data_IF_924822365226
#
_entry.id   IF_924822365226
#
_cell.length_a   1.000
_cell.length_b   1.000
_cell.length_c   1.000
_cell.angle_alpha   90.00
_cell.angle_beta   90.00
_cell.angle_gamma   90.00
#
_symmetry.space_group_name_H-M   'P 1'
#
loop_
_entity.id
_entity.type
_entity.pdbx_description
1 polymer ?
#
# COMPACT_ATOMS: atom_id res chain seq x y z
N UNK A 1 -1.28 66.74 -24.83
CA UNK A 1 -0.65 66.26 -25.95
C UNK A 1 -0.79 64.89 -25.57
N UNK A 2 -1.56 64.34 -26.47
CA UNK A 2 -1.32 62.60 -26.67
C UNK A 2 -0.25 62.24 -27.54
N UNK A 3 0.78 61.18 -26.97
CA UNK A 3 1.65 60.46 -27.98
C UNK A 3 1.34 59.37 -28.01
N UNK A 4 0.53 58.19 -28.34
CA UNK A 4 0.13 56.85 -28.63
C UNK A 4 0.86 56.55 -29.61
N UNK A 5 2.30 54.97 -28.89
CA UNK A 5 2.67 54.50 -30.00
C UNK A 5 2.22 53.06 -29.66
N UNK A 6 1.76 52.29 -30.97
CA UNK A 6 1.20 51.29 -30.76
C UNK A 6 1.95 50.22 -30.64
N UNK A 7 2.11 49.04 -29.45
CA UNK A 7 2.01 47.89 -29.08
C UNK A 7 1.78 46.76 -30.23
N UNK A 8 2.59 46.81 -31.10
CA UNK A 8 2.39 45.52 -32.18
C UNK A 8 2.10 44.39 -31.61
N UNK A 9 0.80 43.37 -31.82
CA UNK A 9 0.53 41.70 -30.94
C UNK A 9 1.99 40.72 -31.76
N UNK A 10 2.48 40.53 -30.88
CA UNK A 10 3.06 38.98 -31.33
C UNK A 10 2.98 37.73 -30.03
N UNK A 11 1.54 37.21 -30.97
CA UNK A 11 1.63 35.83 -30.70
C UNK A 11 2.46 34.83 -30.41
N UNK A 12 3.50 34.51 -29.11
CA UNK A 12 3.76 33.64 -28.99
C UNK A 12 3.69 32.30 -29.05
N UNK A 13 3.14 31.23 -29.23
CA UNK A 13 2.99 29.61 -28.46
C UNK A 13 3.93 29.21 -27.89
N UNK A 14 3.27 29.03 -26.33
CA UNK A 14 4.06 28.09 -25.45
C UNK A 14 3.02 26.58 -25.63
N UNK A 15 4.06 25.99 -26.54
CA UNK A 15 3.54 24.61 -26.64
C UNK A 15 3.80 23.96 -24.87
N UNK A 16 2.93 24.47 -24.07
CA UNK A 16 2.58 23.07 -22.92
C UNK A 16 2.26 21.65 -23.18
N UNK A 17 3.59 20.78 -23.10
CA UNK A 17 3.54 19.35 -23.04
C UNK A 17 2.63 19.06 -21.76
N UNK A 18 1.06 19.09 -22.14
CA UNK A 18 0.73 18.47 -21.35
C UNK A 18 0.03 16.99 -21.71
N UNK A 19 0.09 15.94 -21.51
CA UNK A 19 0.04 14.35 -22.05
C UNK A 19 -1.66 14.15 -21.21
N UNK A 20 -2.38 15.24 -22.01
CA UNK A 20 -3.79 14.40 -21.60
C UNK A 20 -4.24 13.16 -22.10
N UNK A 21 -4.46 12.13 -21.16
CA UNK A 21 -5.12 11.14 -21.74
C UNK A 21 -5.90 11.27 -21.75
N UNK A 22 -6.47 11.08 -22.94
CA UNK A 22 -8.89 11.29 -22.87
C UNK A 22 -8.59 9.50 -23.04
N UNK A 23 -9.44 9.14 -21.82
CA UNK A 23 -10.03 7.86 -21.84
C UNK A 23 -11.21 7.69 -21.86
N UNK A 24 -11.57 7.81 -22.96
CA UNK A 24 -12.69 7.59 -23.84
C UNK A 24 -13.58 6.41 -22.96
N UNK A 25 -14.70 6.94 -22.45
CA UNK A 25 -15.73 5.58 -22.18
C UNK A 25 -16.62 5.14 -23.47
N UNK A 26 -15.90 4.42 -23.99
CA UNK A 26 -16.71 3.57 -24.91
C UNK A 26 -17.65 2.08 -24.47
N UNK A 27 -18.76 2.21 -23.59
CA UNK A 27 -19.74 1.33 -23.57
C UNK A 27 -20.00 0.63 -24.73
N UNK A 28 -19.49 -0.38 -24.59
CA UNK A 28 -19.96 -1.88 -25.72
C UNK A 28 -20.30 -3.17 -25.05
N UNK A 29 -20.99 -3.26 -24.75
CA UNK A 29 -21.84 -4.70 -24.49
C UNK A 29 -20.98 -5.91 -25.68
N UNK A 30 -20.28 -6.71 -25.40
CA UNK A 30 -19.54 -7.68 -25.94
C UNK A 30 -19.03 -8.79 -25.25
N UNK A 31 -19.93 -9.78 -25.37
CA UNK A 31 -20.14 -11.03 -24.82
C UNK A 31 -18.66 -11.81 -25.60
N UNK A 32 -17.80 -12.45 -24.81
CA UNK A 32 -17.28 -13.01 -25.38
C UNK A 32 -15.39 -13.07 -25.23
N UNK A 33 -15.22 -14.17 -24.07
CA UNK A 33 -13.77 -14.50 -24.56
C UNK A 33 -12.43 -14.48 -24.11
N UNK A 34 -11.97 -14.46 -22.74
CA UNK A 34 -10.81 -14.66 -22.60
C UNK A 34 -9.53 -13.68 -22.07
N UNK A 35 -9.12 -13.95 -20.75
CA UNK A 35 -7.52 -13.62 -20.22
C UNK A 35 -7.31 -12.52 -19.33
N UNK A 36 -8.18 -11.05 -18.96
CA UNK A 36 -7.50 -10.69 -18.01
C UNK A 36 -8.11 -10.59 -17.24
N UNK A 37 -8.09 -11.38 -16.17
CA UNK A 37 -7.95 -11.75 -14.31
C UNK A 37 -7.74 -9.83 -14.36
N UNK A 38 -8.65 -8.93 -13.59
CA UNK A 38 -8.51 -7.76 -13.39
C UNK A 38 -7.95 -8.18 -12.42
N UNK A 39 -6.82 -8.07 -11.64
CA UNK A 39 -5.54 -7.78 -10.74
C UNK A 39 -6.25 -7.02 -9.91
N UNK A 40 -6.39 -7.15 -8.46
CA UNK A 40 -6.81 -6.30 -7.39
C UNK A 40 -5.55 -4.97 -7.15
N UNK A 41 -6.12 -3.82 -7.02
CA UNK A 41 -5.12 -3.07 -7.18
C UNK A 41 -4.69 -3.15 -5.43
N UNK A 42 -3.72 -3.00 -4.91
CA UNK A 42 -3.05 -3.45 -3.29
C UNK A 42 -2.40 -2.53 -3.08
N UNK A 43 -2.90 -1.38 -1.67
CA UNK A 43 -1.75 -0.29 -1.12
C UNK A 43 -0.82 -0.67 0.37
N UNK A 44 0.02 -0.75 0.25
CA UNK A 44 1.19 -0.52 1.56
C UNK A 44 0.98 0.20 2.29
N UNK A 45 0.33 0.24 3.77
CA UNK A 45 0.84 1.15 4.76
C UNK A 45 1.47 0.98 5.76
N UNK A 46 2.60 1.61 5.68
CA UNK A 46 3.36 1.16 6.80
C UNK A 46 3.90 2.66 7.96
N UNK A 47 3.13 2.03 9.33
CA UNK A 47 3.65 2.80 10.29
C UNK A 47 5.02 2.60 11.41
N UNK A 48 5.84 3.12 10.35
CA UNK A 48 7.69 2.75 10.70
C UNK A 48 7.66 3.15 12.21
N UNK A 49 6.90 4.03 13.16
CA UNK A 49 6.98 4.27 14.30
C UNK A 49 6.85 3.09 15.32
N UNK A 50 5.42 2.99 15.19
CA UNK A 50 5.19 1.46 15.94
C UNK A 50 5.75 0.18 14.98
N UNK A 51 6.32 -0.09 14.26
CA UNK A 51 6.52 -1.48 13.88
C UNK A 51 7.61 -0.86 12.54
N UNK A 52 8.92 -0.87 13.41
CA UNK A 52 10.00 -0.67 12.59
C UNK A 52 10.46 -1.98 12.63
N UNK A 53 11.60 -2.49 11.91
CA UNK A 53 12.15 -3.79 11.68
C UNK A 53 12.95 -3.69 12.16
N UNK A 54 13.11 -3.74 13.47
CA UNK A 54 14.24 -4.16 14.61
C UNK A 54 15.13 -5.19 14.71
N UNK A 55 14.32 -6.56 14.62
CA UNK A 55 15.43 -7.92 14.62
C UNK A 55 15.69 -8.30 12.90
N UNK A 56 14.88 -7.83 11.87
CA UNK A 56 15.09 -7.86 10.79
C UNK A 56 16.06 -6.95 9.61
N UNK A 57 17.40 -7.12 8.71
CA UNK A 57 17.42 -6.51 7.99
C UNK A 57 16.13 -5.57 6.94
N UNK A 58 16.07 -4.03 6.89
CA UNK A 58 14.90 -3.45 6.27
C UNK A 58 14.68 -3.91 5.00
N UNK A 59 15.72 -4.27 4.37
CA UNK A 59 15.54 -4.18 3.44
C UNK A 59 14.94 -5.62 2.76
N UNK A 60 15.38 -6.71 3.53
CA UNK A 60 14.89 -7.72 3.29
C UNK A 60 13.34 -8.38 3.55
N UNK A 61 13.21 -7.18 4.69
CA UNK A 61 11.99 -6.97 5.60
C UNK A 61 10.91 -6.62 4.50
N UNK A 62 11.16 -5.10 3.98
CA UNK A 62 10.62 -4.97 3.10
C UNK A 62 9.65 -5.80 1.89
N UNK A 63 11.26 -6.22 1.12
CA UNK A 63 11.42 -6.46 0.24
C UNK A 63 10.01 -7.96 0.52
N UNK A 64 10.33 -8.57 1.21
CA UNK A 64 9.50 -9.95 1.50
C UNK A 64 7.71 -9.35 1.84
N UNK A 65 7.57 -8.68 2.91
CA UNK A 65 6.59 -7.76 3.24
C UNK A 65 6.00 -7.57 1.12
N UNK A 66 6.82 -7.24 0.72
CA UNK A 66 6.02 -7.10 -0.58
C UNK A 66 5.73 -7.88 -1.74
N UNK A 67 6.28 -8.84 -1.63
CA UNK A 67 5.99 -9.94 -2.15
C UNK A 67 5.01 -10.73 -1.47
N UNK A 68 4.92 -10.64 -0.08
CA UNK A 68 3.20 -11.26 0.60
C UNK A 68 2.32 -10.67 -0.07
N UNK A 69 2.30 -8.88 -0.19
CA UNK A 69 0.99 -8.33 -0.46
C UNK A 69 0.86 -8.26 -2.03
N UNK A 70 1.91 -8.75 -2.53
CA UNK A 70 1.57 -8.93 -4.90
C UNK A 70 0.76 -10.71 -4.92
N UNK A 71 0.73 -11.23 -3.22
CA UNK A 71 -0.07 -12.31 -3.42
C UNK A 71 -1.80 -11.96 -3.55
N UNK A 72 -1.89 -10.90 -2.77
CA UNK A 72 -3.34 -10.73 -2.15
C UNK A 72 -3.44 -9.33 -4.46
N UNK A 73 -2.81 -9.16 -4.74
CA UNK A 73 -3.05 -8.64 -5.95
C UNK A 73 -1.48 -7.62 -6.47
N UNK A 74 -1.89 -6.65 -7.51
CA UNK A 74 -0.89 -5.92 -8.16
C UNK A 74 -1.12 -5.05 -7.18
N UNK A 75 0.28 -4.59 -6.04
CA UNK A 75 1.39 -3.29 -5.76
C UNK A 75 1.44 -2.19 -5.83
N UNK A 76 0.41 -1.30 -6.62
CA UNK A 76 0.20 -0.23 -6.67
C UNK A 76 1.12 0.96 -5.97
N UNK A 77 0.65 1.00 -4.50
CA UNK A 77 0.93 1.70 -3.25
C UNK A 77 1.96 1.44 -2.79
N UNK A 78 2.93 1.62 -1.97
CA UNK A 78 4.17 1.07 -0.76
C UNK A 78 4.60 2.72 -0.20
N UNK A 79 3.79 2.77 0.63
CA UNK A 79 4.19 3.99 1.66
C UNK A 79 4.08 3.96 2.91
N UNK A 80 5.16 4.54 3.67
CA UNK A 80 5.97 4.39 5.30
C UNK A 80 5.77 5.62 5.28
N UNK A 81 5.38 6.23 6.71
CA UNK A 81 4.97 7.08 7.31
C UNK A 81 6.25 6.52 8.85
N UNK A 82 7.31 8.13 9.11
CA UNK A 82 7.64 7.89 10.57
C UNK A 82 8.07 9.26 11.07
N UNK A 83 8.10 9.39 12.16
CA UNK A 83 9.09 10.78 13.13
C UNK A 83 10.40 10.58 12.65
N UNK A 84 11.01 11.69 12.68
CA UNK A 84 12.31 11.81 12.88
C UNK A 84 13.21 11.01 13.70
N UNK A 85 12.61 10.46 15.11
CA UNK A 85 13.48 9.69 15.92
C UNK A 85 13.33 8.53 15.55
N UNK A 86 12.21 7.79 14.69
CA UNK A 86 12.44 6.55 14.25
C UNK A 86 13.80 6.54 13.22
N UNK A 87 13.59 7.66 12.48
CA UNK A 87 14.77 7.59 10.98
C UNK A 87 16.43 7.05 12.31
N UNK A 88 16.52 8.02 13.23
CA UNK A 88 17.54 7.95 14.17
C UNK A 88 18.03 6.62 15.01
N UNK A 89 17.13 5.57 15.17
CA UNK A 89 17.12 4.82 16.03
C UNK A 89 18.52 3.90 15.11
N UNK A 90 19.10 3.58 16.24
CA UNK A 90 20.19 2.43 15.76
C UNK A 90 20.27 1.16 16.58
N UNK A 91 19.79 -0.33 15.87
CA UNK A 91 19.96 -0.85 16.95
C UNK A 91 20.93 -1.33 17.98
N UNK A 92 20.57 -1.95 18.72
CA UNK A 92 21.84 -2.30 19.98
C UNK A 92 23.16 -2.72 19.82
N UNK A 93 22.95 -4.08 19.01
CA UNK A 93 23.75 -4.63 18.53
C UNK A 93 24.62 -3.93 17.60
N UNK A 94 24.30 -3.12 16.38
CA UNK A 94 25.29 -2.02 15.60
C UNK A 94 26.10 -0.52 16.96
N UNK A 95 25.22 -0.61 17.69
CA UNK A 95 25.48 0.46 18.69
C UNK A 95 26.56 0.08 19.47
N UNK A 96 26.38 -1.32 19.79
CA UNK A 96 27.85 -2.18 20.40
C UNK A 96 29.03 -2.59 19.49
N UNK A 97 28.58 -2.50 18.14
CA UNK A 97 29.82 -2.96 16.76
C UNK A 97 30.28 -1.32 16.96
N UNK A 98 29.53 -0.18 17.08
CA UNK A 98 29.77 1.31 16.57
C UNK A 98 31.45 1.36 18.02
N UNK A 99 30.95 0.86 18.99
CA UNK A 99 32.06 1.15 20.28
C UNK A 99 32.81 0.85 20.18
N UNK A 100 32.73 -0.48 19.94
CA UNK A 100 34.35 -1.51 19.82
C UNK A 100 34.83 -1.08 18.47
N UNK A 101 34.69 -0.57 16.93
CA UNK A 101 34.75 -0.32 15.96
C UNK A 101 35.96 1.27 16.94
N UNK A 102 35.46 1.74 17.53
CA UNK A 102 35.64 3.63 17.93
C UNK A 102 37.03 2.87 19.20
N UNK A 103 36.98 1.85 20.07
CA UNK A 103 37.92 1.60 20.76
C UNK A 103 39.15 0.66 20.27
N UNK A 104 39.27 0.07 19.05
CA UNK A 104 39.71 -0.28 18.23
C UNK A 104 40.66 0.27 17.47
N UNK A 105 39.56 1.61 16.80
CA UNK A 105 40.65 2.70 15.86
C UNK A 105 41.48 3.51 17.05
N UNK A 106 40.82 3.68 17.88
CA UNK A 106 42.15 4.28 19.22
C UNK A 106 42.86 3.51 19.78
N UNK A 107 42.62 2.06 19.61
CA UNK A 107 44.17 1.28 19.77
C UNK A 107 44.92 1.06 19.02
N UNK A 108 44.77 0.96 17.75
CA UNK A 108 45.32 1.11 16.25
C UNK A 108 46.26 3.01 16.46
N UNK A 109 45.62 3.54 17.22
CA UNK A 109 46.50 4.95 16.54
C UNK A 109 47.33 5.31 18.02
N UNK A 110 46.92 4.65 18.97
CA UNK A 110 47.95 4.33 20.23
C UNK A 110 48.93 3.45 19.93
N UNK A 111 48.99 2.34 18.94
CA UNK A 111 50.27 1.79 18.43
C UNK A 111 50.33 0.34 19.57
N UNK A 112 48.93 0.33 20.33
CA UNK A 112 49.10 -0.76 21.41
C UNK A 112 48.25 -1.88 20.33
N UNK A 113 47.50 -2.25 19.89
CA UNK A 113 47.03 -2.80 18.94
C UNK A 113 47.82 -2.70 17.53
N UNK A 114 48.97 -3.96 17.27
CA UNK A 114 49.52 -3.95 15.85
C UNK A 114 48.00 -4.51 14.43
N UNK A 115 48.32 -4.17 13.61
CA UNK A 115 47.05 -4.74 12.37
C UNK A 115 48.81 -5.83 11.92
N UNK A 116 48.17 -7.20 11.93
CA UNK A 116 48.75 -8.23 11.10
C UNK A 116 48.74 -7.90 9.74
N UNK A 117 47.66 -7.36 8.94
CA UNK A 117 47.00 -7.34 7.55
C UNK A 117 46.87 -5.87 7.24
N UNK A 118 47.52 -5.33 6.50
CA UNK A 118 47.46 -3.39 6.02
C UNK A 118 45.88 -3.68 5.61
N UNK A 119 45.10 -2.81 5.89
CA UNK A 119 43.71 -2.46 5.68
C UNK A 119 44.41 -1.64 4.03
N UNK A 120 43.59 -2.35 2.62
CA UNK A 120 44.02 -2.31 1.32
C UNK A 120 42.09 -1.38 0.92
N UNK A 121 42.69 -0.08 0.38
CA UNK A 121 41.74 0.62 -0.47
C UNK A 121 41.31 -0.20 -1.76
N UNK A 122 40.27 -0.12 -1.71
CA UNK A 122 39.44 -1.42 -2.82
C UNK A 122 39.12 -0.20 -3.94
N UNK A 123 39.47 0.97 -4.35
CA UNK A 123 39.47 1.97 -5.20
C UNK A 123 40.80 1.92 -5.78
N UNK A 124 41.80 2.00 -5.39
CA UNK A 124 43.44 2.30 -5.84
C UNK A 124 44.30 1.50 -5.08
N UNK A 125 43.91 0.11 -4.57
CA UNK A 125 45.15 -0.80 -3.90
C UNK A 125 45.93 -0.50 -2.93
N UNK A 126 46.01 0.78 -2.66
CA UNK A 126 46.79 1.50 -1.73
C UNK A 126 46.48 0.69 -0.73
N UNK A 127 47.80 0.66 0.28
CA UNK A 127 47.65 -0.13 1.62
C UNK A 127 47.87 1.05 3.03
N UNK A 128 47.24 0.28 4.15
CA UNK A 128 47.04 1.25 5.53
C UNK A 128 47.09 0.62 6.52
N UNK A 129 48.39 1.42 7.14
CA UNK A 129 48.31 0.42 8.46
C UNK A 129 47.55 0.57 9.74
N UNK A 130 46.53 1.24 9.47
CA UNK A 130 45.35 2.11 10.47
C UNK A 130 44.44 2.62 9.55
N UNK A 131 43.45 2.05 10.45
CA UNK A 131 41.72 2.43 9.58
C UNK A 131 41.34 4.04 9.42
N UNK A 132 41.74 4.58 10.50
CA UNK A 132 41.66 6.42 10.07
C UNK A 132 42.75 6.23 8.92
N UNK A 133 43.75 6.16 8.76
CA UNK A 133 44.63 6.93 7.35
C UNK A 133 43.81 6.02 6.13
N UNK A 134 43.13 5.28 6.33
CA UNK A 134 42.39 4.41 4.88
C UNK A 134 41.24 5.76 5.06
N UNK A 135 40.34 5.44 6.09
CA UNK A 135 39.30 6.39 6.28
C UNK A 135 39.35 7.92 5.43
N UNK A 136 41.03 8.71 6.03
CA UNK A 136 41.37 9.70 5.31
C UNK A 136 41.18 9.86 4.26
N UNK A 137 42.00 8.97 4.05
CA UNK A 137 42.89 8.62 2.47
C UNK A 137 40.99 8.77 1.03
N UNK A 138 40.86 7.74 1.70
CA UNK A 138 38.88 7.95 0.88
C UNK A 138 38.29 8.82 0.72
N UNK A 139 38.15 9.84 1.87
CA UNK A 139 37.87 11.30 1.88
C UNK A 139 38.57 12.21 1.58
N UNK A 140 39.45 12.30 1.35
CA UNK A 140 40.40 13.32 0.51
C UNK A 140 40.97 12.96 -0.80
N UNK A 141 40.80 11.75 -1.39
CA UNK A 141 41.16 11.51 -2.76
C UNK A 141 39.84 11.20 -3.59
N UNK A 142 39.11 9.96 -3.07
CA UNK A 142 37.97 9.42 -4.00
C UNK A 142 36.70 9.98 -3.84
N UNK A 143 36.23 10.79 -2.28
CA UNK A 143 34.98 11.28 -2.33
C UNK A 143 34.86 12.25 -2.94
N UNK A 144 36.24 13.41 -3.16
CA UNK A 144 36.67 14.03 -3.97
C UNK A 144 36.47 13.60 -5.73
N UNK A 145 37.06 12.99 -5.88
CA UNK A 145 37.09 12.27 -7.34
C UNK A 145 35.46 11.94 -7.41
N UNK A 146 34.59 11.49 -6.54
CA UNK A 146 33.54 11.05 -7.37
C UNK A 146 32.50 12.48 -7.12
N UNK A 147 32.59 12.99 -5.88
CA UNK A 147 31.96 14.01 -6.33
C UNK A 147 32.14 15.24 -7.84
N UNK A 148 33.52 15.23 -8.18
CA UNK A 148 34.02 15.87 -9.50
C UNK A 148 33.26 15.60 -10.92
N UNK A 149 32.88 14.37 -10.13
CA UNK A 149 32.04 12.99 -11.67
C UNK A 149 30.75 13.86 -11.46
N UNK A 150 30.38 13.65 -10.19
CA UNK A 150 28.88 13.95 -10.40
C UNK A 150 28.45 15.07 -10.73
N UNK A 151 29.41 16.46 -10.15
CA UNK A 151 29.00 17.80 -10.76
C UNK A 151 28.66 17.45 -12.21
N UNK A 152 30.02 16.96 -12.45
CA UNK A 152 30.36 17.11 -14.10
C UNK A 152 28.89 16.59 -15.31
N UNK A 153 28.42 15.14 -14.66
CA UNK A 153 27.35 14.73 -15.04
C UNK A 153 25.67 15.71 -14.69
N UNK A 154 25.65 16.64 -13.92
CA UNK A 154 24.98 17.47 -13.42
C UNK A 154 24.74 18.75 -14.05
N UNK A 155 25.96 19.43 -14.26
CA UNK A 155 26.14 20.49 -15.31
C UNK A 155 25.91 20.24 -17.02
N UNK A 156 26.24 18.49 -17.62
CA UNK A 156 25.51 18.35 -18.61
C UNK A 156 24.59 18.08 -18.92
N UNK A 157 23.89 18.71 -20.37
CA UNK A 157 22.36 18.02 -20.77
C UNK A 157 22.54 17.26 -22.19
N UNK A 158 21.21 16.86 -21.88
CA UNK A 158 21.05 15.87 -23.27
C UNK A 158 22.39 14.80 -23.91
N UNK A 159 22.59 14.27 -25.18
CA UNK A 159 23.63 13.31 -25.19
C UNK A 159 25.05 13.72 -24.67
N UNK A 160 25.65 14.33 -24.28
CA UNK A 160 26.55 15.05 -23.56
C UNK A 160 26.42 14.15 -21.85
N UNK A 161 25.52 14.46 -21.37
CA UNK A 161 25.27 13.99 -20.06
C UNK A 161 25.34 12.06 -20.11
N UNK A 162 24.62 11.41 -21.15
CA UNK A 162 24.55 10.23 -21.68
C UNK A 162 26.11 9.66 -21.73
N UNK A 163 26.67 10.17 -22.21
CA UNK A 163 28.03 10.38 -22.43
C UNK A 163 28.59 9.91 -21.64
N UNK A 164 28.81 11.02 -20.26
CA UNK A 164 29.58 11.44 -19.18
C UNK A 164 29.18 9.90 -17.99
N UNK A 165 27.86 9.49 -17.54
CA UNK A 165 27.30 8.56 -17.33
C UNK A 165 27.90 7.31 -17.95
N UNK A 166 27.85 7.07 -19.02
CA UNK A 166 28.26 5.41 -20.08
C UNK A 166 29.68 5.92 -18.96
N UNK A 167 30.80 6.43 -19.25
CA UNK A 167 32.28 7.12 -19.25
C UNK A 167 32.23 6.90 -17.81
N UNK A 168 31.63 7.11 -16.93
CA UNK A 168 32.18 6.68 -15.61
C UNK A 168 30.93 5.74 -14.50
N UNK A 169 30.24 5.18 -15.71
CA UNK A 169 29.72 3.73 -14.74
C UNK A 169 30.65 2.99 -14.03
N UNK A 170 31.49 2.71 -14.50
CA UNK A 170 32.19 1.65 -13.82
C UNK A 170 32.99 2.05 -12.49
N UNK A 171 33.16 3.51 -12.81
CA UNK A 171 33.87 3.86 -11.76
C UNK A 171 33.35 4.69 -10.87
N UNK A 172 31.87 4.61 -10.58
CA UNK A 172 30.64 4.91 -9.98
C UNK A 172 30.63 4.05 -8.89
N UNK A 173 30.43 2.67 -9.89
CA UNK A 173 29.94 1.42 -8.95
C UNK A 173 31.57 0.91 -8.69
N UNK A 174 32.27 0.92 -8.86
CA UNK A 174 33.82 0.87 -8.01
C UNK A 174 33.81 1.56 -6.36
N UNK A 175 33.45 2.97 -6.88
CA UNK A 175 33.25 4.05 -5.70
C UNK A 175 32.23 3.31 -4.79
N UNK A 176 31.03 3.08 -5.19
CA UNK A 176 29.71 2.67 -4.65
C UNK A 176 30.16 1.55 -3.79
N UNK A 177 30.78 0.61 -4.33
CA UNK A 177 31.53 -0.36 -3.50
C UNK A 177 32.32 -0.49 -2.63
N UNK A 178 32.99 0.14 -2.63
CA UNK A 178 34.45 0.63 -1.59
C UNK A 178 33.57 1.80 -0.85
N UNK A 179 32.68 2.93 -0.67
CA UNK A 179 32.25 3.16 0.15
C UNK A 179 31.94 2.50 1.37
N UNK A 180 30.88 1.27 0.79
CA UNK A 180 29.69 0.51 1.71
C UNK A 180 31.11 -0.08 2.76
N UNK A 181 32.26 -0.46 2.96
CA UNK A 181 33.03 -0.88 3.59
C UNK A 181 33.90 0.29 4.69
N UNK A 182 34.16 1.10 3.56
CA UNK A 182 35.07 2.34 4.24
C UNK A 182 34.00 3.51 5.32
N UNK A 183 32.94 4.26 4.46
CA UNK A 183 32.75 4.64 4.93
C UNK A 183 30.97 5.28 5.33
N UNK A 184 30.76 3.64 6.11
CA UNK A 184 29.69 3.10 6.78
C UNK A 184 29.03 4.66 7.35
N UNK A 185 28.26 5.08 7.27
CA UNK A 185 27.89 6.45 7.34
C UNK A 185 27.58 6.81 9.04
N UNK A 186 27.95 7.61 10.01
CA UNK A 186 27.33 7.41 11.41
C UNK A 186 26.07 7.45 11.24
N UNK A 187 25.04 8.30 10.41
CA UNK A 187 24.16 8.17 10.32
C UNK A 187 23.21 7.06 10.60
N UNK A 188 21.67 7.28 10.96
CA UNK A 188 20.89 6.18 12.11
C UNK A 188 21.08 4.76 10.58
N UNK A 189 20.79 3.56 11.28
CA UNK A 189 20.85 2.53 10.51
C UNK A 189 19.50 3.13 9.23
N UNK A 190 20.64 2.69 8.08
CA UNK A 190 20.38 3.59 7.04
C UNK A 190 18.45 3.05 6.60
N UNK A 191 17.59 3.23 7.39
CA UNK A 191 16.35 2.61 7.32
C UNK A 191 15.72 3.27 5.92
N UNK A 192 15.23 4.45 6.27
CA UNK A 192 14.93 5.33 5.01
C UNK A 192 15.11 4.93 3.88
N UNK A 193 16.77 4.79 3.49
CA UNK A 193 17.63 4.57 2.69
C UNK A 193 17.44 3.27 1.64
N UNK A 194 17.18 2.40 2.59
CA UNK A 194 16.84 0.66 2.63
C UNK A 194 15.69 0.29 2.26
N UNK A 195 14.41 1.17 2.69
CA UNK A 195 13.30 1.20 2.26
C UNK A 195 12.61 1.70 0.92
N UNK A 196 13.60 2.76 0.42
CA UNK A 196 13.15 3.54 -0.65
C UNK A 196 13.85 2.45 -1.39
N UNK A 197 15.14 1.48 -1.38
CA UNK A 197 15.92 0.85 -2.08
C UNK A 197 14.80 -0.39 -2.41
N UNK A 198 13.66 -0.42 -1.47
CA UNK A 198 13.20 -1.83 -1.85
C UNK A 198 11.66 -1.17 -2.62
N UNK A 199 11.74 -0.17 -2.39
CA UNK A 199 10.46 0.88 -3.55
C UNK A 199 9.32 1.11 -3.09
N UNK A 200 9.70 1.53 -0.98
CA UNK A 200 8.90 2.25 -0.32
C UNK A 200 9.11 3.46 -0.72
N UNK A 201 8.30 4.75 -0.64
CA UNK A 201 7.66 5.93 -0.95
C UNK A 201 7.85 6.17 1.06
N UNK A 202 9.09 6.46 1.56
CA UNK A 202 9.81 7.14 2.87
C UNK A 202 8.74 8.66 2.82
N UNK A 203 8.01 8.34 4.04
CA UNK A 203 7.61 9.65 4.38
C UNK A 203 8.04 10.11 6.12
N UNK A 204 8.87 11.27 5.92
CA UNK A 204 9.27 11.96 7.17
C UNK A 204 8.21 13.13 7.63
N UNK A 205 7.66 12.93 9.08
CA UNK A 205 6.74 13.50 9.89
C UNK A 205 7.38 14.41 10.99
N UNK A 206 6.70 15.31 11.05
CA UNK A 206 7.25 16.37 12.35
C UNK A 206 7.06 15.59 13.95
N UNK A 207 7.93 15.79 14.91
CA UNK A 207 7.74 15.34 15.51
C UNK A 207 6.76 15.07 17.16
N UNK A 208 5.51 15.81 16.66
CA UNK A 208 4.40 15.82 17.27
C UNK A 208 4.06 14.32 17.43
N UNK A 209 3.88 13.85 18.99
CA UNK A 209 2.62 12.43 19.12
C UNK A 209 1.78 12.52 17.70
N UNK A 210 1.40 11.46 17.26
CA UNK A 210 0.83 10.46 16.55
C UNK A 210 0.69 11.44 15.18
N UNK A 211 1.75 12.20 14.95
CA UNK A 211 1.77 13.00 13.33
C UNK A 211 1.58 11.87 12.22
N UNK A 212 2.58 11.18 12.60
CA UNK A 212 2.98 9.61 11.80
C UNK A 212 1.54 8.85 11.39
N UNK A 213 0.56 8.79 12.72
CA UNK A 213 -1.09 8.24 12.82
C UNK A 213 -1.64 8.98 11.94
N UNK A 214 -1.86 10.24 12.32
CA UNK A 214 -3.22 11.44 11.50
C UNK A 214 -2.48 11.25 10.25
N UNK A 215 -1.50 11.69 9.40
CA UNK A 215 -0.81 11.56 8.46
C UNK A 215 -1.10 9.92 7.83
N UNK A 216 -1.12 9.29 8.00
CA UNK A 216 -1.04 7.79 7.78
C UNK A 216 -2.86 7.45 7.34
N UNK A 217 -3.42 8.18 8.52
CA UNK A 217 -5.08 8.23 8.67
C UNK A 217 -5.41 8.91 7.13
N UNK A 218 -5.31 9.81 7.65
CA UNK A 218 -5.49 10.73 5.92
C UNK A 218 -4.88 10.55 4.77
N UNK A 219 -3.85 10.05 4.42
CA UNK A 219 -3.52 9.42 3.45
C UNK A 219 -4.29 7.93 3.21
N UNK A 220 -4.53 7.29 4.17
CA UNK A 220 -5.56 6.12 3.82
C UNK A 220 -6.95 6.46 3.56
N UNK A 221 -7.51 7.46 3.64
CA UNK A 221 -8.97 8.05 3.39
C UNK A 221 -8.79 8.51 1.59
N UNK A 222 -7.97 9.39 1.51
CA UNK A 222 -7.82 10.02 0.16
C UNK A 222 -7.59 8.77 -0.72
N UNK A 223 -6.75 8.06 -0.38
CA UNK A 223 -6.33 6.36 -1.55
C UNK A 223 -7.98 6.05 -1.80
N UNK A 224 -8.97 5.90 -0.11
CA UNK A 224 -10.27 5.13 -0.26
C UNK A 224 -11.16 5.92 -1.02
N UNK A 225 -11.76 7.26 -1.17
CA UNK A 225 -11.78 8.05 -1.45
C UNK A 225 -11.72 8.02 -3.14
N UNK A 226 -10.51 8.32 -3.91
CA UNK A 226 -10.39 8.46 -5.10
C UNK A 226 -10.36 6.75 -5.46
N UNK A 227 -10.59 5.86 -4.86
CA UNK A 227 -10.87 4.12 -4.94
C UNK A 227 -9.74 3.70 -6.19
N UNK A 228 -7.83 4.16 -5.58
CA UNK A 228 -7.47 3.72 -5.80
C UNK A 228 -6.64 2.87 -5.68
N UNK A 229 -7.05 1.82 -4.81
CA UNK A 229 -7.39 0.57 -4.04
C UNK A 229 -8.07 -0.38 -3.65
N UNK A 230 -8.14 -1.38 -4.00
CA UNK A 230 -8.89 -2.80 -3.27
C UNK A 230 -8.95 -3.18 -1.99
N UNK A 231 -7.45 -2.97 -2.48
CA UNK A 231 -7.20 -4.19 -0.50
C UNK A 231 -6.06 -3.59 -0.02
N UNK A 232 -5.96 -3.46 1.21
CA UNK A 232 -5.47 -2.26 2.12
C UNK A 232 -4.65 -3.19 3.06
N UNK A 233 -3.04 -3.17 3.06
CA UNK A 233 -2.11 -3.61 3.50
C UNK A 233 -1.54 -3.07 4.87
N UNK A 234 -1.96 -2.70 5.89
CA UNK A 234 -1.39 -1.97 7.15
C UNK A 234 -0.37 -2.59 8.17
N UNK A 235 0.34 -1.85 8.33
CA UNK A 235 1.55 -2.68 9.30
C UNK A 235 1.73 -1.66 10.17
N UNK A 236 0.86 -2.09 11.40
CA UNK A 236 0.68 -1.54 12.73
C UNK A 236 0.65 -2.67 13.89
N UNK A 237 1.05 -2.15 14.67
CA UNK A 237 0.32 -2.99 15.96
C UNK A 237 -0.85 -2.30 17.11
N UNK A 238 -0.84 -0.50 16.15
CA UNK A 238 -1.69 0.53 17.12
C UNK A 238 -3.19 0.47 17.14
N UNK A 239 -3.54 0.32 18.32
CA UNK A 239 -5.74 0.18 18.06
C UNK A 239 -6.10 1.31 17.21
N UNK A 240 -5.48 2.76 17.52
CA UNK A 240 -6.01 3.90 16.58
C UNK A 240 -6.49 3.97 15.13
N UNK A 241 -5.90 2.90 14.50
CA UNK A 241 -6.51 2.63 13.36
C UNK A 241 -7.62 1.65 13.11
N UNK A 242 -8.21 1.16 14.18
CA UNK A 242 -9.66 0.32 13.50
C UNK A 242 -10.44 0.96 13.19
N UNK A 243 -11.01 2.35 13.31
CA UNK A 243 -11.99 3.00 12.79
C UNK A 243 -11.71 2.88 11.58
N UNK A 244 -10.36 3.37 11.11
CA UNK A 244 -10.00 3.22 9.18
C UNK A 244 -10.49 1.92 8.72
N UNK A 245 -9.78 0.94 9.43
CA UNK A 245 -9.98 -0.41 9.04
C UNK A 245 -11.97 -0.79 8.75
N UNK A 246 -12.57 -0.07 9.62
CA UNK A 246 -13.99 -0.26 9.91
C UNK A 246 -14.38 0.25 8.54
N UNK A 247 -14.08 1.38 8.59
CA UNK A 247 -14.26 2.61 7.55
C UNK A 247 -13.82 1.60 5.64
N UNK A 248 -12.85 1.25 5.74
CA UNK A 248 -12.21 0.89 4.86
C UNK A 248 -13.27 -0.59 3.96
N UNK A 249 -13.57 -1.49 5.33
CA UNK A 249 -14.68 -2.46 5.11
C UNK A 249 -16.01 -2.37 4.90
N UNK A 250 -16.84 -0.74 5.41
CA UNK A 250 -17.78 -0.44 5.07
C UNK A 250 -17.71 0.02 3.76
N UNK A 251 -16.73 0.22 2.81
CA UNK A 251 -16.35 0.61 1.26
C UNK A 251 -16.62 -0.43 0.47
N UNK A 252 -16.56 -1.42 1.32
CA UNK A 252 -15.52 -3.16 0.59
C UNK A 252 -14.75 -3.35 0.23
N UNK A 253 -13.80 -2.78 0.84
CA UNK A 253 -12.07 -2.94 0.26
C UNK A 253 -12.02 -4.24 1.33
N UNK A 254 -10.87 -5.22 1.03
CA UNK A 254 -10.20 -5.75 1.54
C UNK A 254 -9.33 -5.74 2.63
N UNK A 255 -9.04 -6.03 3.90
CA UNK A 255 -8.63 -5.41 4.83
C UNK A 255 -7.37 -6.47 5.11
N UNK A 256 -5.73 -6.27 5.00
CA UNK A 256 -4.93 -7.18 5.64
C UNK A 256 -4.29 -6.66 6.93
N UNK A 257 -3.62 -6.74 7.53
CA UNK A 257 -2.84 -6.50 9.15
C UNK A 257 -1.80 -7.26 9.35
N UNK A 258 -0.93 -6.12 9.26
CA UNK A 258 0.44 -7.01 9.86
C UNK A 258 1.07 -6.17 10.69
N UNK A 259 1.22 -7.32 12.30
CA UNK A 259 1.31 -7.04 13.15
C UNK A 259 1.56 -7.67 14.09
N UNK A 260 2.39 -7.80 15.55
CA UNK A 260 2.55 -8.88 16.25
C UNK A 260 1.84 -9.55 17.63
N UNK A 261 0.76 -7.97 17.77
CA UNK A 261 -0.07 -8.18 18.86
C UNK A 261 -0.86 -9.78 18.55
N UNK A 262 -0.92 -10.72 19.21
CA UNK A 262 -1.88 -11.71 18.58
C UNK A 262 -3.11 -11.71 18.69
N UNK A 263 -3.32 -10.53 19.65
CA UNK A 263 -5.19 -10.29 20.56
C UNK A 263 -5.28 -8.87 19.90
N UNK A 264 -4.82 -8.50 19.15
CA UNK A 264 -4.98 -7.22 18.32
C UNK A 264 -6.49 -6.92 17.97
N UNK A 265 -6.97 -5.58 18.44
CA UNK A 265 -7.94 -5.24 17.76
C UNK A 265 -8.25 -4.99 16.36
N UNK A 266 -7.06 -4.17 15.90
CA UNK A 266 -6.71 -3.97 14.20
C UNK A 266 -6.72 -5.93 13.62
N UNK A 267 -6.50 -6.79 14.34
CA UNK A 267 -6.65 -8.30 13.73
C UNK A 267 -7.76 -8.81 13.24
N UNK A 268 -8.88 -8.37 14.88
CA UNK A 268 -9.90 -8.89 14.78
C UNK A 268 -10.93 -8.43 14.07
N UNK A 269 -10.43 -7.02 13.20
CA UNK A 269 -11.46 -6.00 12.34
C UNK A 269 -11.07 -6.18 11.26
N UNK A 270 -9.68 -6.82 10.87
CA UNK A 270 -9.73 -7.19 9.48
C UNK A 270 -9.55 -8.25 8.98
N UNK A 271 -9.89 -8.65 7.61
CA UNK A 271 -10.11 -9.80 6.71
C UNK A 271 -9.07 -11.10 6.74
N UNK A 272 -7.65 -10.59 7.01
CA UNK A 272 -6.25 -11.54 7.55
C UNK A 272 -5.76 -10.56 8.04
N UNK A 273 -4.75 -11.22 8.76
CA UNK A 273 -3.84 -10.72 9.65
C UNK A 273 -2.19 -11.52 9.91
N UNK A 274 -0.87 -11.30 9.80
CA UNK A 274 -0.01 -11.56 9.86
C UNK A 274 0.89 -11.33 10.54
N UNK A 275 2.03 -12.17 11.58
CA UNK A 275 2.63 -11.92 12.03
C UNK A 275 4.25 -11.10 11.49
N UNK A 276 4.89 -10.14 12.05
CA UNK A 276 6.51 -10.10 11.15
C UNK A 276 7.35 -11.46 11.20
N UNK A 277 7.17 -12.07 11.83
CA UNK A 277 7.52 -13.36 11.76
C UNK A 277 7.40 -14.88 10.89
N UNK A 278 5.74 -14.36 10.65
CA UNK A 278 5.35 -15.31 9.46
C UNK A 278 5.71 -14.61 8.19
N UNK A 279 5.91 -13.53 7.69
CA UNK A 279 6.19 -12.80 6.77
C UNK A 279 7.76 -12.96 6.27
N UNK A 280 8.33 -13.02 7.31
CA UNK A 280 10.27 -13.14 7.11
C UNK A 280 10.11 -14.44 7.23
N UNK A 281 9.24 -15.71 7.52
CA UNK A 281 9.22 -16.96 7.11
C UNK A 281 8.82 -17.37 5.64
N UNK A 282 7.82 -16.85 5.43
CA UNK A 282 7.01 -16.92 4.22
C UNK A 282 5.68 -17.65 3.98
N UNK A 283 5.24 -18.05 5.30
CA UNK A 283 4.40 -18.51 5.62
C UNK A 283 3.33 -17.46 5.26
N UNK A 284 3.01 -16.05 5.30
CA UNK A 284 2.36 -15.53 4.97
C UNK A 284 1.65 -15.46 3.69
N UNK A 285 2.46 -15.24 2.42
CA UNK A 285 2.99 -15.45 1.27
C UNK A 285 2.29 -16.96 0.68
N UNK A 286 2.36 -17.92 1.38
CA UNK A 286 1.69 -19.43 0.82
C UNK A 286 -0.05 -19.02 1.52
N UNK A 287 -0.19 -18.67 2.47
CA UNK A 287 -1.83 -18.48 2.88
C UNK A 287 -2.41 -17.13 2.62
N UNK A 288 -1.50 -16.25 1.74
CA UNK A 288 -2.10 -15.39 1.17
C UNK A 288 -3.09 -15.67 -0.04
N UNK A 289 -3.20 -16.91 -0.97
CA UNK A 289 -3.50 -17.32 -1.78
C UNK A 289 -4.84 -17.69 -1.31
N UNK A 290 -4.86 -18.52 -0.11
CA UNK A 290 -6.12 -18.94 0.63
C UNK A 290 -6.85 -17.99 0.75
N UNK A 291 -6.47 -17.30 1.49
CA UNK A 291 -7.22 -15.89 1.69
C UNK A 291 -8.20 -15.35 0.70
N UNK A 292 -7.24 -15.40 -0.06
CA UNK A 292 -7.83 -14.45 -1.83
C UNK A 292 -8.77 -15.50 -2.71
N UNK A 293 -8.43 -17.29 -1.80
CA UNK A 293 -9.46 -18.08 -2.27
C UNK A 293 -10.86 -18.20 -1.56
N UNK A 294 -10.70 -17.40 -0.40
CA UNK A 294 -12.01 -16.96 0.93
C UNK A 294 -12.72 -16.34 0.07
N UNK A 295 -11.57 -15.26 -0.22
CA UNK A 295 -12.41 -13.96 -0.32
C UNK A 295 -13.21 -13.83 -1.92
N UNK A 296 -13.05 -14.58 -2.53
CA UNK A 296 -13.40 -14.61 -4.18
C UNK A 296 -14.73 -15.73 -3.41
N UNK A 297 -14.83 -16.74 -2.86
CA UNK A 297 -16.02 -17.60 -2.65
C UNK A 297 -16.97 -16.62 -1.95
N UNK A 298 -16.51 -15.98 -1.18
CA UNK A 298 -17.26 -14.48 -0.26
C UNK A 298 -18.00 -13.96 -1.44
N UNK A 299 -17.44 -13.52 -2.64
CA UNK A 299 -17.94 -12.42 -3.16
C UNK A 299 -18.72 -13.15 -4.05
N UNK A 300 -19.03 -14.74 -4.50
CA UNK A 300 -19.48 -15.68 -5.52
C UNK A 300 -20.71 -15.74 -4.62
N UNK A 301 -20.66 -15.87 -3.27
CA UNK A 301 -21.92 -16.83 -2.60
C UNK A 301 -22.58 -15.63 -1.78
N UNK A 302 -22.16 -13.82 -2.11
CA UNK A 302 -22.92 -12.77 -1.98
C UNK A 302 -23.77 -12.58 -3.23
N UNK A 303 -22.77 -12.43 -4.41
CA UNK A 303 -23.69 -12.63 -5.78
C UNK A 303 -25.12 -13.85 -6.00
N UNK A 304 -24.94 -14.61 -5.36
CA UNK A 304 -25.91 -15.62 -5.24
C UNK A 304 -26.67 -15.69 -3.87
N UNK A 305 -26.80 -14.77 -2.87
CA UNK A 305 -27.35 -14.48 -2.34
C UNK A 305 -28.68 -14.15 -2.58
N UNK A 306 -29.48 -13.94 -3.05
CA UNK A 306 -30.89 -14.20 -3.35
C UNK A 306 -31.86 -13.56 -2.21
N UNK A 307 -32.32 -11.90 -2.27
CA UNK A 307 -32.98 -11.39 -1.81
C UNK A 307 -33.93 -11.42 -2.29
N UNK A 308 -35.20 -12.63 -1.41
CA UNK A 308 -36.18 -11.93 -1.52
C UNK A 308 -37.30 -11.20 -0.70
N UNK A 309 -37.48 -9.96 -1.45
CA UNK A 309 -38.54 -8.93 -1.53
C UNK A 309 -40.26 -8.91 -1.75
N UNK A 310 -40.59 -9.28 -0.86
CA UNK A 310 -41.90 -9.91 -0.83
C UNK A 310 -43.08 -8.25 -1.41
N UNK A 311 -42.34 -7.62 -1.14
CA UNK A 311 -43.04 -5.77 -1.69
C UNK A 311 -43.12 -5.75 -3.03
N UNK A 312 -41.71 -5.96 -3.35
CA UNK A 312 -41.52 -6.00 -5.01
C UNK A 312 -42.14 -7.09 -5.64
N UNK A 313 -42.30 -8.69 -5.23
CA UNK A 313 -43.10 -8.88 -5.85
C UNK A 313 -44.65 -8.92 -5.77
N UNK A 314 -44.77 -8.13 -4.88
CA UNK A 314 -46.34 -8.12 -4.40
C UNK A 314 -46.75 -6.97 -5.69
N UNK A 315 -45.62 -6.00 -5.81
CA UNK A 315 -46.02 -4.89 -6.28
C UNK A 315 -45.96 -5.10 -8.24
N UNK A 316 -45.17 -6.08 -8.78
CA UNK A 316 -44.88 -7.16 -9.61
C UNK A 316 -46.52 -7.91 -10.31
N UNK A 317 -47.26 -8.53 -9.19
CA UNK A 317 -48.44 -9.38 -9.02
C UNK A 317 -49.73 -8.25 -9.07
N UNK A 318 -49.96 -6.89 -8.44
CA UNK A 318 -50.86 -6.63 -8.27
C UNK A 318 -50.77 -5.56 -9.60
N UNK A 319 -49.79 -4.84 -10.02
CA UNK A 319 -49.55 -4.10 -11.48
C UNK A 319 -49.90 -4.93 -13.02
N UNK A 320 -50.17 -6.43 -13.02
CA UNK A 320 -50.61 -7.39 -13.97
C UNK A 320 -52.21 -7.46 -13.82
N UNK A 321 -52.86 -7.77 -12.96
CA UNK A 321 -54.16 -6.88 -12.53
C UNK A 321 -54.95 -5.88 -12.80
N UNK A 322 -54.62 -5.15 -12.72
CA UNK A 322 -55.31 -3.58 -13.06
C UNK A 322 -54.95 -3.34 -14.84
N UNK A 323 -54.82 -4.05 -15.11
CA UNK A 323 -55.03 -3.92 -16.75
C UNK A 323 -55.69 -4.23 -18.11
N UNK A 324 -56.36 -5.10 -17.52
CA UNK A 324 -57.77 -5.41 -17.78
C UNK A 324 -59.01 -4.72 -17.29
N UNK A 325 -59.52 -4.42 -18.36
CA UNK A 325 -61.26 -3.95 -18.51
C UNK A 325 -61.28 -2.33 -17.67
N UNK A 326 -61.13 -0.89 -18.39
CA UNK A 326 -61.83 -0.47 -18.02
C UNK A 326 -62.37 0.29 -19.71
N UNK A 327 -64.15 -0.11 -19.75
CA UNK A 327 -64.48 0.79 -20.47
C UNK A 327 -66.02 0.62 -19.80
N UNK A 328 -66.15 1.60 -19.05
CA UNK A 328 -67.15 2.08 -18.21
C UNK A 328 -68.64 2.40 -18.74
N UNK A 329 -69.62 1.83 -18.21
CA UNK A 329 -71.28 2.64 -18.10
C UNK A 329 -72.00 2.32 -17.26
N UNK A 330 -71.81 3.43 -16.41
CA UNK A 330 -73.06 3.44 -15.37
C UNK A 330 -74.57 3.63 -16.06
N UNK A 331 -75.28 2.74 -15.64
CA UNK A 331 -77.07 3.43 -15.03
C UNK A 331 -77.13 2.67 -14.83
N UNK A 332 -77.93 3.50 -13.29
CA UNK A 332 -79.02 2.32 -12.20
C UNK A 332 -80.35 2.36 -12.79
N UNK A 333 -80.89 1.54 -10.98
CA UNK A 333 -82.25 1.20 -10.72
C UNK A 333 -82.15 -0.35 -11.39
N UNK A 334 -82.63 -1.08 -10.29
CA UNK A 334 -83.64 -1.83 -9.55
C UNK A 334 -83.82 -2.80 -8.58
N UNK A 335 -84.14 -2.74 -7.38
CA UNK A 335 -84.85 -4.14 -6.93
C UNK A 335 -84.35 -5.35 -6.81
N UNK A 336 -83.79 -5.53 -5.35
CA UNK A 336 -84.29 -6.63 -4.70
C UNK A 336 -83.40 -7.98 -4.17
N UNK A 337 -83.67 -8.37 -2.69
CA UNK A 337 -83.57 -9.74 -2.07
C UNK A 337 -82.26 -9.73 -1.39
N UNK A 338 -82.28 -9.30 0.00
CA UNK A 338 -81.89 -10.41 0.90
C UNK A 338 -81.19 -11.90 0.56
N UNK A 339 -79.80 -12.02 1.11
CA UNK A 339 -79.53 -13.86 1.19
C UNK A 339 -78.37 -13.19 1.51
N UNK A 340 -78.23 -13.66 3.37
CA UNK A 340 -77.51 -13.40 4.51
C UNK A 340 -76.56 -14.99 4.02
N UNK A 341 -75.53 -14.27 4.11
CA UNK A 341 -74.25 -15.55 4.52
C UNK A 341 -72.86 -14.87 5.25
N UNK A 342 -72.91 -15.33 6.51
CA UNK A 342 -71.79 -14.81 7.31
C UNK A 342 -70.49 -15.53 6.26
N UNK A 343 -69.56 -14.76 6.29
CA UNK A 343 -68.09 -15.44 5.98
C UNK A 343 -67.42 -15.45 7.05
N UNK A 344 -66.92 -16.31 7.80
CA UNK A 344 -65.99 -16.81 9.01
C UNK A 344 -64.56 -16.09 8.46
N UNK A 345 -63.88 -15.23 9.31
CA UNK A 345 -62.63 -15.03 9.29
C UNK A 345 -61.83 -16.49 8.98
N UNK A 346 -61.65 -17.01 8.25
CA UNK A 346 -60.76 -18.43 8.00
C UNK A 346 -59.20 -18.03 8.05
N UNK A 347 -58.59 -18.61 9.11
CA UNK A 347 -57.49 -18.60 9.86
C UNK A 347 -56.28 -18.18 8.37
N UNK A 348 -55.31 -17.52 8.57
CA UNK A 348 -53.77 -17.44 8.16
C UNK A 348 -52.81 -17.83 8.63
N UNK A 349 -52.97 -19.56 8.34
CA UNK A 349 -52.28 -20.22 8.41
C UNK A 349 -51.46 -20.36 7.05
N UNK A 350 -49.89 -20.33 7.54
CA UNK A 350 -49.12 -20.23 6.68
C UNK A 350 -48.54 -21.68 6.07
N UNK A 351 -48.26 -21.56 4.57
CA UNK A 351 -48.36 -22.91 4.11
C UNK A 351 -47.42 -23.78 3.87
N UNK A 352 -46.34 -23.38 4.89
CA UNK A 352 -44.95 -24.60 5.54
C UNK A 352 -45.52 -25.49 6.88
N UNK A 353 -46.21 -24.92 7.43
CA UNK A 353 -46.81 -25.86 8.39
C UNK A 353 -47.39 -27.75 8.35
N UNK A 354 -46.73 -28.48 7.78
CA UNK A 354 -46.58 -29.69 7.74
C UNK A 354 -47.13 -30.34 9.08
N UNK A 355 -48.43 -31.11 8.85
CA UNK A 355 -49.04 -31.95 9.78
C UNK A 355 -48.73 -33.01 10.42
N UNK A 356 -47.62 -32.98 11.48
CA UNK A 356 -47.03 -33.95 12.58
C UNK A 356 -47.89 -34.77 12.88
N UNK A 357 -48.99 -35.46 12.49
CA UNK A 357 -49.66 -37.12 12.73
C UNK A 357 -49.66 -37.45 11.67
N UNK A 358 -48.74 -38.93 11.92
CA UNK A 358 -49.63 -40.08 12.05
C UNK A 358 -48.35 -41.05 12.72
N UNK A 359 -48.25 -41.79 13.71
CA UNK A 359 -49.88 -42.23 13.46
C UNK A 359 -49.30 -42.83 15.43
N UNK A 360 -50.17 -43.42 16.25
CA UNK A 360 -50.42 -44.01 17.47
C UNK A 360 -50.02 -45.42 17.31
N UNK A 361 -49.92 -46.18 17.91
CA UNK A 361 -49.71 -47.71 18.53
C UNK A 361 -49.00 -48.39 17.98
#
# INVERSE_FOLDING_TARGET
MMKLVKASTFIHAIRSYKRFCHFESKSLLGFGSLGSSVRTNVGIFWDLDNKPPKSFPPFEAATKLKNAAGEFGVVRYTVAYANRHAFSYVPPLVRQQRKERKTLNSLEKSGVVKVEEPYFCRVCGRRFYTNEKLVNHFKQIHEREHTKRLNQIESARGKMRIKLVAKYAMKMDKYKNAVRDVLTPKVGYGLADELKRAGFWVRTVSDKPQAADVALRNHLVDVMDKRMVECVVLVSDDSDFVEVLKEARLRCLKTVVVGDCNDGALKRTADAAFSWQEIMMGKAKKEAVSVVGRWKDRDVLKRLEWTYDPEAEKKQYYSEVESDDSDGLFSGEDDNKDVGASISKEDARAWWELDSRSGHD
#
